data_IF_359753211069
#
_entry.id   IF_359753211069
#
_cell.length_a   1.000
_cell.length_b   1.000
_cell.length_c   1.000
_cell.angle_alpha   90.00
_cell.angle_beta   90.00
_cell.angle_gamma   90.00
#
_symmetry.space_group_name_H-M   'P 1'
#
loop_
_entity.id
_entity.type
_entity.pdbx_description
1 polymer ?
#
# COMPACT_ATOMS: atom_id res chain seq x y z
N UNK A 1 -41.07 -12.57 -80.89
CA UNK A 1 -41.98 -12.43 -79.94
C UNK A 1 -41.61 -13.25 -78.29
N UNK A 2 -40.90 -12.87 -77.34
CA UNK A 2 -41.12 -13.55 -76.34
C UNK A 2 -40.37 -14.55 -76.00
N UNK A 3 -38.91 -14.27 -75.23
CA UNK A 3 -37.82 -14.66 -73.90
C UNK A 3 -38.08 -15.91 -73.31
N UNK A 4 -37.42 -17.41 -73.43
CA UNK A 4 -37.32 -17.51 -72.05
C UNK A 4 -35.68 -17.72 -71.84
N UNK A 5 -35.03 -17.88 -70.84
CA UNK A 5 -33.28 -17.49 -70.59
C UNK A 5 -33.15 -18.87 -69.49
N UNK A 6 -32.08 -19.80 -69.70
CA UNK A 6 -32.05 -20.70 -68.75
C UNK A 6 -30.19 -20.61 -68.18
N UNK A 7 -30.26 -20.84 -67.10
CA UNK A 7 -28.92 -20.72 -66.28
C UNK A 7 -27.92 -21.60 -66.67
N UNK A 8 -26.41 -21.22 -66.73
CA UNK A 8 -25.79 -22.02 -65.94
C UNK A 8 -24.38 -21.98 -66.32
N UNK A 9 -22.90 -21.67 -65.90
CA UNK A 9 -21.69 -21.86 -65.52
C UNK A 9 -20.54 -20.84 -65.24
N UNK A 10 -20.19 -20.94 -63.98
CA UNK A 10 -18.91 -20.96 -63.78
C UNK A 10 -17.61 -20.32 -64.23
N UNK A 11 -17.55 -19.63 -63.76
CA UNK A 11 -15.92 -19.56 -62.82
C UNK A 11 -14.79 -18.91 -63.53
N UNK A 12 -13.76 -17.97 -64.02
CA UNK A 12 -12.53 -17.80 -63.85
C UNK A 12 -12.36 -16.58 -62.42
N UNK A 13 -11.83 -16.45 -61.79
CA UNK A 13 -11.31 -15.30 -61.24
C UNK A 13 -10.19 -15.44 -60.96
N UNK A 14 -8.72 -14.28 -61.50
CA UNK A 14 -8.06 -14.07 -60.44
C UNK A 14 -7.23 -12.71 -61.15
N UNK A 15 -7.25 -11.39 -61.00
CA UNK A 15 -6.05 -10.92 -60.52
C UNK A 15 -5.36 -9.76 -61.36
N UNK A 16 -5.93 -8.68 -61.26
CA UNK A 16 -4.49 -7.41 -60.59
C UNK A 16 -5.77 -5.75 -60.45
N UNK A 17 -5.16 -5.03 -59.75
CA UNK A 17 -4.44 -4.82 -58.60
C UNK A 17 -5.18 -3.85 -57.72
N UNK A 18 -5.54 -4.49 -56.43
CA UNK A 18 -5.78 -3.50 -55.01
C UNK A 18 -4.68 -2.52 -55.13
N UNK A 19 -3.75 -1.28 -55.30
CA UNK A 19 -3.32 -1.06 -54.50
C UNK A 19 -3.70 -0.67 -53.18
N UNK A 20 -3.52 -1.25 -51.84
CA UNK A 20 -3.72 -0.98 -51.01
C UNK A 20 -2.84 0.32 -49.78
N UNK A 21 -3.38 1.56 -49.80
CA UNK A 21 -2.30 2.43 -48.76
C UNK A 21 -1.93 1.56 -47.77
N UNK A 22 -0.56 1.31 -47.11
CA UNK A 22 -0.37 1.10 -46.16
C UNK A 22 -0.17 2.00 -45.36
N UNK A 23 -2.01 1.45 -44.34
CA UNK A 23 -1.82 2.14 -42.98
C UNK A 23 -1.24 1.77 -42.26
N UNK A 24 -0.18 2.53 -42.26
CA UNK A 24 0.98 2.48 -40.70
C UNK A 24 0.18 2.24 -39.72
N UNK A 25 -0.28 0.82 -39.27
CA UNK A 25 -0.47 0.56 -38.02
C UNK A 25 0.00 1.02 -36.71
N UNK A 26 -0.27 1.81 -36.66
CA UNK A 26 -0.28 2.50 -35.24
C UNK A 26 -0.11 1.48 -34.40
N UNK A 27 1.14 0.81 -34.09
CA UNK A 27 1.62 -0.19 -32.86
C UNK A 27 1.20 0.58 -31.49
N UNK A 28 -0.30 0.07 -31.01
CA UNK A 28 -0.32 0.51 -30.00
C UNK A 28 0.74 0.23 -28.75
N UNK A 29 0.98 1.95 -28.02
CA UNK A 29 2.13 2.39 -27.61
C UNK A 29 2.58 0.78 -26.41
N UNK A 30 3.54 0.57 -26.34
CA UNK A 30 3.65 -0.70 -25.62
C UNK A 30 4.52 -0.55 -24.84
N UNK A 31 4.97 0.57 -24.43
CA UNK A 31 6.06 1.16 -23.49
C UNK A 31 5.82 2.29 -22.30
N UNK A 32 5.16 2.99 -23.03
CA UNK A 32 4.50 4.11 -22.43
C UNK A 32 3.66 3.76 -20.95
N UNK A 33 3.63 4.08 -20.09
CA UNK A 33 3.48 4.45 -18.66
C UNK A 33 4.61 4.41 -17.50
N UNK A 34 3.78 3.91 -16.18
CA UNK A 34 4.72 3.56 -15.00
C UNK A 34 4.95 2.10 -14.99
N UNK A 35 5.67 1.36 -14.32
CA UNK A 35 5.92 0.38 -14.46
C UNK A 35 6.43 -0.34 -12.76
N UNK A 36 6.43 -0.54 -11.87
CA UNK A 36 6.75 -1.26 -10.86
C UNK A 36 6.99 -3.16 -10.50
N UNK A 37 8.07 -3.17 -9.51
CA UNK A 37 8.39 -4.56 -9.27
C UNK A 37 9.54 -4.40 -8.55
N UNK A 38 10.46 -5.36 -9.21
CA UNK A 38 11.76 -5.45 -7.99
C UNK A 38 12.95 -5.67 -8.98
N UNK A 39 14.36 -5.84 -8.38
CA UNK A 39 15.52 -6.15 -8.86
C UNK A 39 16.16 -6.46 -8.05
N UNK A 40 17.30 -7.47 -7.65
CA UNK A 40 18.15 -8.19 -7.06
C UNK A 40 19.25 -9.44 -7.82
N UNK A 41 20.09 -10.00 -6.63
CA UNK A 41 21.14 -11.03 -7.56
C UNK A 41 20.22 -12.29 -7.23
N UNK A 42 19.19 -12.35 -6.50
CA UNK A 42 18.65 -13.56 -5.46
C UNK A 42 16.92 -12.95 -4.90
N UNK A 43 16.37 -14.02 -4.63
CA UNK A 43 14.58 -13.76 -4.09
C UNK A 43 15.29 -13.50 -2.61
N UNK A 44 16.15 -13.64 -2.19
CA UNK A 44 16.05 -12.95 -0.73
C UNK A 44 16.74 -11.31 -0.45
N UNK A 45 17.20 -10.96 -1.92
CA UNK A 45 17.90 -10.02 -2.02
C UNK A 45 17.27 -9.12 -3.02
N UNK A 46 15.82 -8.68 -2.51
CA UNK A 46 15.38 -7.72 -3.52
C UNK A 46 14.93 -6.25 -3.38
N UNK A 47 15.04 -5.34 -4.58
CA UNK A 47 15.61 -3.98 -4.40
C UNK A 47 13.96 -3.62 -4.81
N UNK A 48 13.50 -3.16 -4.51
CA UNK A 48 11.96 -2.43 -4.88
C UNK A 48 12.42 -1.14 -6.26
N UNK A 49 11.35 -1.05 -7.10
CA UNK A 49 12.02 -0.05 -8.34
C UNK A 49 10.90 0.29 -9.00
N UNK A 50 10.53 1.42 -9.20
CA UNK A 50 9.42 2.25 -9.87
C UNK A 50 10.24 2.91 -11.08
N UNK A 51 9.52 3.03 -12.25
CA UNK A 51 10.16 3.31 -13.99
C UNK A 51 9.24 3.99 -14.45
N UNK A 52 9.52 5.14 -15.54
CA UNK A 52 8.13 6.11 -15.47
C UNK A 52 8.90 6.00 -17.15
N UNK A 53 8.65 5.06 -18.14
CA UNK A 53 8.61 5.04 -19.60
C UNK A 53 8.09 6.14 -20.70
N UNK A 54 8.44 6.62 -21.28
CA UNK A 54 8.17 7.56 -22.37
C UNK A 54 8.07 6.58 -23.84
N UNK A 55 7.65 6.52 -24.99
CA UNK A 55 7.88 5.90 -26.22
C UNK A 55 7.07 6.43 -27.69
N UNK A 56 7.78 6.95 -28.09
CA UNK A 56 6.76 8.01 -29.53
C UNK A 56 6.68 7.23 -30.63
N UNK A 57 6.78 6.05 -30.53
CA UNK A 57 7.30 5.08 -31.66
C UNK A 57 8.70 5.22 -32.37
N UNK A 58 9.79 5.68 -31.89
CA UNK A 58 11.25 6.09 -32.28
C UNK A 58 12.16 5.78 -30.88
N UNK A 59 11.61 6.87 -30.11
CA UNK A 59 12.83 6.89 -28.86
C UNK A 59 11.94 6.53 -27.84
N UNK A 60 12.79 5.82 -27.00
CA UNK A 60 12.15 5.65 -25.51
C UNK A 60 13.61 6.84 -24.76
N UNK A 61 12.85 7.26 -23.85
CA UNK A 61 13.08 7.81 -22.89
C UNK A 61 12.71 7.39 -21.09
N UNK A 62 13.03 7.96 -19.77
CA UNK A 62 12.35 7.61 -19.02
C UNK A 62 13.03 7.89 -17.67
N UNK A 63 12.62 7.48 -15.93
CA UNK A 63 13.07 7.98 -14.88
C UNK A 63 13.24 6.70 -14.29
N UNK A 64 14.20 6.24 -13.28
CA UNK A 64 14.04 5.27 -12.54
C UNK A 64 13.53 6.29 -10.67
N UNK A 65 12.41 5.65 -10.30
CA UNK A 65 11.84 6.01 -9.08
C UNK A 65 11.91 7.70 -9.05
N UNK A 66 10.40 8.28 -9.66
CA UNK A 66 10.25 9.37 -9.50
C UNK A 66 9.84 10.26 -9.14
N UNK A 67 10.61 11.37 -8.67
CA UNK A 67 10.51 12.09 -7.09
C UNK A 67 11.60 13.11 -7.66
N UNK A 68 11.88 13.85 -6.13
CA UNK A 68 13.43 14.48 -6.34
C UNK A 68 14.38 13.92 -6.27
N UNK A 69 14.59 12.75 -6.15
CA UNK A 69 15.64 11.94 -6.46
C UNK A 69 15.51 11.34 -7.71
N UNK A 70 14.69 11.71 -8.44
CA UNK A 70 14.61 10.87 -9.42
C UNK A 70 15.87 10.56 -10.32
N UNK A 71 16.22 9.30 -10.92
CA UNK A 71 17.29 8.75 -11.54
C UNK A 71 17.19 8.79 -12.94
N UNK A 72 17.41 9.73 -13.81
CA UNK A 72 17.77 9.74 -15.58
C UNK A 72 17.72 8.23 -15.99
N UNK A 73 17.32 7.88 -17.26
CA UNK A 73 17.46 6.74 -18.20
C UNK A 73 18.39 7.60 -18.96
N UNK A 74 19.60 7.40 -19.02
CA UNK A 74 20.87 8.37 -20.32
C UNK A 74 20.77 7.33 -21.17
N UNK A 75 20.61 6.07 -21.46
CA UNK A 75 20.34 5.38 -22.60
C UNK A 75 19.34 4.08 -22.46
N UNK A 76 18.61 4.43 -23.81
CA UNK A 76 17.16 3.37 -24.18
C UNK A 76 16.99 3.31 -25.05
N UNK A 77 16.73 1.88 -25.60
CA UNK A 77 16.87 1.49 -26.97
C UNK A 77 15.21 0.27 -26.52
N UNK A 78 14.60 0.29 -27.72
CA UNK A 78 13.33 -0.46 -27.57
C UNK A 78 13.30 -1.20 -29.25
N UNK A 79 13.31 -2.59 -29.17
CA UNK A 79 13.03 -3.22 -30.83
C UNK A 79 11.39 -3.66 -30.44
N UNK A 80 10.42 -3.27 -31.38
CA UNK A 80 8.83 -3.34 -31.47
C UNK A 80 9.21 -4.66 -32.80
N UNK A 81 10.21 -5.23 -33.14
CA UNK A 81 9.83 -6.48 -33.51
C UNK A 81 10.19 -7.52 -33.01
N UNK A 82 11.37 -7.48 -31.95
CA UNK A 82 11.55 -8.15 -30.88
C UNK A 82 11.06 -8.14 -29.11
N UNK A 83 10.29 -7.05 -29.23
CA UNK A 83 10.30 -6.76 -27.83
C UNK A 83 11.12 -6.72 -26.80
N UNK A 84 12.66 -6.37 -27.55
CA UNK A 84 13.82 -6.22 -26.87
C UNK A 84 13.73 -4.95 -26.13
N UNK A 85 14.49 -4.72 -24.83
CA UNK A 85 14.42 -3.47 -24.24
C UNK A 85 15.92 -3.38 -23.48
N UNK A 86 16.54 -2.06 -23.85
CA UNK A 86 17.81 -2.14 -23.19
C UNK A 86 17.54 -0.82 -22.20
N UNK A 87 18.12 -0.24 -21.38
CA UNK A 87 18.18 0.70 -20.27
C UNK A 87 19.28 0.97 -19.61
N UNK A 88 19.82 2.24 -19.33
CA UNK A 88 21.04 2.60 -18.36
C UNK A 88 20.69 3.88 -17.68
N UNK A 89 21.27 3.94 -16.58
CA UNK A 89 20.92 4.88 -15.72
C UNK A 89 22.27 5.12 -14.80
N UNK A 90 22.96 5.75 -14.85
CA UNK A 90 24.03 6.29 -13.59
C UNK A 90 23.68 7.22 -12.47
N UNK A 91 24.12 6.16 -11.30
CA UNK A 91 23.62 6.55 -9.56
C UNK A 91 24.85 7.39 -9.56
N UNK A 92 24.51 8.97 -9.45
CA UNK A 92 25.88 9.80 -9.27
C UNK A 92 26.23 9.95 -7.76
N UNK A 93 25.94 9.40 -6.49
CA UNK A 93 26.10 9.43 -5.21
C UNK A 93 27.14 8.37 -5.53
N UNK A 94 27.07 7.18 -5.94
CA UNK A 94 28.04 6.38 -6.13
C UNK A 94 29.15 6.18 -7.54
N UNK A 95 28.89 6.65 -8.40
CA UNK A 95 29.38 6.89 -9.94
C UNK A 95 28.75 5.35 -10.50
N UNK A 96 27.78 4.56 -10.59
CA UNK A 96 27.58 3.48 -10.42
C UNK A 96 26.56 3.63 -11.74
N UNK A 97 27.21 3.13 -12.45
CA UNK A 97 26.09 3.04 -13.96
C UNK A 97 24.96 1.41 -14.10
N UNK A 98 24.22 1.59 -13.94
CA UNK A 98 23.10 0.07 -13.65
C UNK A 98 22.53 0.15 -15.41
N UNK A 99 22.40 -1.27 -15.91
CA UNK A 99 22.11 -1.76 -17.22
C UNK A 99 21.11 -3.05 -17.36
N UNK A 100 19.80 -2.45 -17.79
CA UNK A 100 19.17 -3.04 -17.41
C UNK A 100 18.93 -3.87 -19.01
N UNK A 101 18.65 -5.11 -19.51
CA UNK A 101 18.54 -6.13 -20.32
C UNK A 101 17.23 -6.82 -20.54
N UNK A 102 16.53 -6.58 -21.14
CA UNK A 102 14.89 -7.47 -20.87
C UNK A 102 14.19 -7.91 -22.02
N UNK A 103 12.56 -8.23 -21.75
CA UNK A 103 11.69 -8.17 -22.81
C UNK A 103 10.71 -8.25 -22.63
N UNK A 104 9.94 -7.27 -23.36
CA UNK A 104 8.48 -6.68 -23.10
C UNK A 104 7.34 -7.99 -23.45
N UNK A 105 6.73 -8.01 -22.31
CA UNK A 105 5.61 -9.27 -22.62
C UNK A 105 4.49 -8.80 -22.15
N UNK A 106 3.22 -8.05 -23.05
CA UNK A 106 2.20 -7.11 -22.53
C UNK A 106 2.37 -5.90 -21.52
N UNK A 107 2.19 -6.39 -20.10
CA UNK A 107 2.38 -5.76 -18.93
C UNK A 107 3.40 -6.23 -18.27
N UNK A 108 3.88 -6.62 -18.58
CA UNK A 108 5.82 -6.77 -17.97
C UNK A 108 6.76 -7.23 -18.81
N UNK A 109 7.51 -6.46 -18.06
CA UNK A 109 9.36 -6.59 -18.47
C UNK A 109 10.15 -7.66 -17.46
N UNK A 110 10.41 -8.65 -18.25
CA UNK A 110 11.65 -9.45 -17.42
C UNK A 110 12.32 -9.57 -18.73
N UNK A 111 13.87 -9.77 -17.17
CA UNK A 111 15.59 -9.63 -18.12
C UNK A 111 16.30 -10.07 -16.93
N UNK A 112 17.37 -8.92 -16.90
CA UNK A 112 18.80 -8.95 -15.98
C UNK A 112 19.59 -7.56 -15.77
N UNK A 113 19.62 -7.39 -14.54
CA UNK A 113 20.27 -5.91 -14.03
C UNK A 113 21.84 -6.44 -14.51
N UNK A 114 22.21 -5.45 -14.35
CA UNK A 114 23.84 -5.53 -13.39
C UNK A 114 24.26 -4.22 -13.71
N UNK A 115 25.37 -4.18 -12.27
CA UNK A 115 26.50 -3.39 -12.76
C UNK A 115 27.99 -3.39 -12.23
N UNK A 116 28.95 -3.21 -11.99
CA UNK A 116 30.05 -3.80 -12.49
C UNK A 116 30.93 -4.35 -11.22
N UNK A 117 29.86 -4.73 -9.77
CA UNK A 117 29.98 -5.62 -8.59
C UNK A 117 28.80 -6.57 -8.54
N UNK A 118 28.20 -6.20 -9.37
CA UNK A 118 26.52 -7.16 -8.97
C UNK A 118 25.86 -7.05 -10.57
N UNK A 119 24.97 -8.51 -10.28
CA UNK A 119 24.42 -8.75 -11.45
C UNK A 119 22.55 -9.66 -10.98
N UNK A 120 22.13 -9.78 -11.17
CA UNK A 120 20.49 -10.45 -10.88
C UNK A 120 19.18 -10.10 -12.38
N UNK A 121 18.54 -10.70 -11.37
CA UNK A 121 17.03 -10.87 -12.56
C UNK A 121 16.45 -9.17 -12.35
N UNK A 122 15.60 -8.92 -13.09
CA UNK A 122 14.68 -7.36 -12.73
C UNK A 122 13.32 -7.92 -14.02
N UNK A 123 12.27 -7.48 -12.80
CA UNK A 123 11.31 -7.64 -13.35
C UNK A 123 10.11 -6.31 -12.84
N UNK A 124 9.39 -6.03 -13.67
CA UNK A 124 8.40 -4.84 -13.32
C UNK A 124 7.14 -5.18 -14.14
N UNK A 125 6.04 -4.83 -13.84
CA UNK A 125 4.80 -4.75 -14.18
C UNK A 125 3.95 -3.39 -14.79
N UNK A 126 3.04 -2.85 -15.62
CA UNK A 126 2.88 -1.63 -16.54
C UNK A 126 1.96 -1.63 -15.00
N UNK A 127 2.17 -0.38 -14.29
CA UNK A 127 0.89 0.01 -13.44
C UNK A 127 0.16 0.35 -14.49
N UNK A 128 -1.24 -0.45 -14.65
CA UNK A 128 -2.10 0.16 -15.50
C UNK A 128 -2.63 1.62 -14.57
N UNK A 129 -2.45 2.66 -15.30
CA UNK A 129 -3.47 3.69 -15.10
C UNK A 129 -4.69 2.93 -14.58
N UNK A 130 -5.20 3.58 -13.42
CA UNK A 130 -6.38 3.02 -13.28
C UNK A 130 -7.40 4.22 -13.80
N UNK A 131 -7.85 4.10 -14.86
CA UNK A 131 -9.17 4.44 -15.19
C UNK A 131 -9.98 4.00 -14.65
N UNK A 132 -10.76 4.20 -13.76
CA UNK A 132 -12.12 3.40 -13.13
C UNK A 132 -12.80 2.01 -12.89
N UNK A 133 -11.83 1.33 -13.24
CA UNK A 133 -12.29 -0.23 -13.18
C UNK A 133 -11.40 -1.53 -12.77
N UNK A 134 -10.41 -0.80 -11.75
CA UNK A 134 -10.20 -1.95 -10.56
C UNK A 134 -10.29 -1.13 -9.40
N UNK A 135 -11.83 -1.02 -8.61
CA UNK A 135 -11.74 -0.97 -7.52
C UNK A 135 -11.13 -1.82 -6.81
N UNK A 136 -9.96 -2.39 -5.66
CA UNK A 136 -9.83 -2.98 -4.95
C UNK A 136 -11.07 -3.56 -4.27
N UNK A 137 -11.17 -5.32 -4.78
CA UNK A 137 -12.16 -5.99 -3.96
C UNK A 137 -12.76 -5.55 -3.29
N UNK A 138 -14.03 -5.34 -3.40
CA UNK A 138 -14.65 -4.20 -2.27
C UNK A 138 -14.54 -5.38 -1.11
N UNK A 139 -13.86 -4.95 0.23
CA UNK A 139 -13.46 -5.43 1.05
C UNK A 139 -15.34 -6.17 1.72
N UNK A 140 -15.01 -7.49 1.83
CA UNK A 140 -15.97 -7.89 2.35
C UNK A 140 -16.91 -8.03 3.68
N UNK A 141 -17.50 -6.76 3.83
CA UNK A 141 -17.45 -6.23 5.26
C UNK A 141 -18.54 -6.78 5.81
N UNK A 142 -19.25 -8.31 5.55
CA UNK A 142 -20.31 -8.83 6.49
C UNK A 142 -20.11 -8.66 7.69
N UNK A 143 -20.87 -8.67 8.73
CA UNK A 143 -21.20 -8.57 9.98
C UNK A 143 -20.89 -7.56 10.62
N UNK A 144 -20.67 -6.40 9.75
CA UNK A 144 -20.40 -4.84 10.08
C UNK A 144 -22.04 -3.91 10.34
N UNK A 145 -22.23 -3.24 10.82
CA UNK A 145 -23.06 -2.39 10.95
C UNK A 145 -22.97 -1.20 9.51
N UNK A 146 -23.96 -0.44 9.39
CA UNK A 146 -23.84 0.53 8.27
C UNK A 146 -22.89 1.51 8.59
N UNK A 147 -22.87 2.11 10.17
CA UNK A 147 -21.76 3.48 10.09
C UNK A 147 -20.57 2.33 10.88
N UNK A 148 -20.13 1.22 10.99
CA UNK A 148 -19.20 0.70 11.06
C UNK A 148 -18.38 0.20 9.53
N UNK A 149 -19.38 0.31 8.87
CA UNK A 149 -18.87 -0.24 7.34
C UNK A 149 -18.45 1.45 6.86
N UNK A 150 -19.01 2.41 7.22
CA UNK A 150 -18.46 3.35 6.60
C UNK A 150 -17.35 4.36 6.96
N UNK A 151 -16.93 3.86 8.62
CA UNK A 151 -15.87 4.19 9.22
C UNK A 151 -14.29 3.43 8.40
N UNK A 152 -14.66 2.05 7.91
CA UNK A 152 -14.00 1.48 7.24
C UNK A 152 -13.61 1.80 5.63
N UNK A 153 -15.00 1.92 5.07
CA UNK A 153 -14.68 2.56 3.88
C UNK A 153 -13.49 4.00 3.68
N UNK A 154 -14.15 4.85 5.15
CA UNK A 154 -13.05 6.21 4.90
C UNK A 154 -11.72 5.25 5.26
N UNK A 155 -11.49 5.03 6.14
CA UNK A 155 -9.50 4.56 6.75
C UNK A 155 -9.37 3.88 4.81
N UNK A 156 -10.20 3.28 4.11
CA UNK A 156 -9.51 2.73 3.14
C UNK A 156 -9.55 3.39 2.14
N UNK A 157 -10.38 4.41 2.23
CA UNK A 157 -10.47 5.57 0.99
C UNK A 157 -9.15 5.95 1.28
N UNK A 158 -8.79 6.93 2.42
CA UNK A 158 -7.76 7.74 2.98
C UNK A 158 -6.60 7.34 2.80
N UNK A 159 -6.34 6.00 3.07
CA UNK A 159 -4.83 4.74 3.20
C UNK A 159 -4.79 5.22 1.84
N UNK A 160 -5.66 4.58 0.99
CA UNK A 160 -5.63 4.36 -0.67
C UNK A 160 -4.82 5.76 -1.65
N UNK A 161 -5.76 6.91 -1.52
CA UNK A 161 -5.57 7.84 -1.69
C UNK A 161 -4.18 8.81 -1.32
N UNK A 162 -3.72 8.53 0.06
CA UNK A 162 -2.79 9.01 0.96
C UNK A 162 -1.40 8.40 0.85
N UNK A 163 -1.50 7.41 -0.62
CA UNK A 163 0.25 6.68 -0.61
C UNK A 163 1.27 7.74 -0.61
N UNK A 164 1.64 9.09 -0.80
CA UNK A 164 2.02 9.86 -1.22
C UNK A 164 3.17 10.71 -0.53
N UNK A 165 2.60 10.62 1.30
CA UNK A 165 2.40 11.51 2.14
C UNK A 165 3.00 10.71 3.73
N UNK A 166 2.82 9.47 3.47
CA UNK A 166 3.84 8.84 4.84
C UNK A 166 2.29 8.55 5.65
N UNK A 167 0.97 9.64 5.68
CA UNK A 167 -0.23 9.67 6.44
C UNK A 167 -0.87 8.53 7.19
N UNK A 168 -1.00 8.45 8.48
CA UNK A 168 -2.33 6.84 8.67
C UNK A 168 -3.19 7.80 9.37
N UNK A 169 -4.40 7.68 8.48
CA UNK A 169 -5.89 8.06 9.32
C UNK A 169 -5.68 6.84 10.24
N UNK A 170 -6.01 7.38 11.58
CA UNK A 170 -6.46 6.30 13.09
C UNK A 170 -8.49 6.53 12.89
N UNK A 171 -8.72 5.09 13.25
CA UNK A 171 -10.21 5.26 13.37
C UNK A 171 -10.49 6.07 14.68
N UNK A 172 -10.46 7.07 15.59
CA UNK A 172 -10.92 7.94 16.36
C UNK A 172 -10.90 9.37 15.22
N UNK A 173 -10.32 9.55 14.40
CA UNK A 173 -9.97 10.71 13.13
C UNK A 173 -10.87 10.01 12.41
N UNK A 174 -11.26 9.00 11.66
CA UNK A 174 -11.93 8.34 10.72
C UNK A 174 -13.58 8.72 11.07
N UNK A 175 -13.84 8.16 12.50
CA UNK A 175 -15.36 8.64 13.11
C UNK A 175 -15.59 10.42 13.40
N UNK A 176 -14.46 10.82 13.71
CA UNK A 176 -14.75 12.06 13.95
C UNK A 176 -14.99 12.95 12.41
N UNK A 177 -14.37 12.52 11.59
CA UNK A 177 -14.43 13.12 10.10
C UNK A 177 -16.08 12.92 9.71
N UNK A 178 -16.31 11.56 10.00
CA UNK A 178 -17.81 10.86 9.87
C UNK A 178 -18.56 11.27 11.05
N UNK A 179 -18.44 12.48 11.53
CA UNK A 179 -19.81 12.84 12.68
C UNK A 179 -20.32 11.81 13.28
N UNK A 180 -19.17 10.64 13.97
CA UNK A 180 -19.74 9.38 14.35
C UNK A 180 -19.59 9.84 15.62
N UNK A 181 -20.88 9.35 16.87
CA UNK A 181 -20.42 9.73 18.65
C UNK A 181 -19.13 8.62 18.55
N UNK A 182 -18.46 9.37 19.68
CA UNK A 182 -17.75 8.12 20.41
C UNK A 182 -17.94 7.32 21.03
N UNK A 183 -17.68 6.16 20.63
CA UNK A 183 -18.22 4.70 21.15
C UNK A 183 -17.08 3.70 21.51
N UNK A 184 -16.70 3.41 22.53
CA UNK A 184 -15.82 1.62 22.37
C UNK A 184 -16.94 1.13 22.24
N UNK A 185 -17.64 0.66 22.12
CA UNK A 185 -18.70 -0.61 21.53
C UNK A 185 -18.44 -0.66 20.06
N UNK A 186 -18.58 1.02 19.22
CA UNK A 186 -18.38 0.44 18.00
C UNK A 186 -17.08 0.65 17.17
N UNK A 187 -15.81 0.82 18.47
CA UNK A 187 -14.73 0.64 17.73
C UNK A 187 -14.08 -0.37 18.00
N UNK A 188 -14.87 -1.31 19.46
CA UNK A 188 -14.27 -2.75 19.30
C UNK A 188 -14.48 -3.55 18.62
N UNK A 189 -15.82 -3.42 17.80
CA UNK A 189 -16.43 -4.30 16.55
C UNK A 189 -15.26 -4.16 15.41
N UNK A 190 -15.53 -2.23 15.17
CA UNK A 190 -14.39 -2.18 13.76
C UNK A 190 -13.31 -2.71 14.26
N UNK A 191 -12.04 -2.24 15.29
CA UNK A 191 -10.96 -2.88 15.45
C UNK A 191 -10.77 -4.07 15.41
N UNK A 192 -11.66 -5.05 16.17
CA UNK A 192 -11.84 -6.55 16.41
C UNK A 192 -12.04 -7.00 14.76
N UNK A 193 -12.46 -6.55 13.71
CA UNK A 193 -12.89 -6.87 12.67
C UNK A 193 -11.68 -6.24 12.06
N UNK A 194 -11.15 -4.90 11.83
CA UNK A 194 -9.08 -4.47 11.13
C UNK A 194 -9.05 -5.54 11.69
N UNK A 195 -8.56 -5.97 13.26
CA UNK A 195 -7.70 -7.08 13.50
C UNK A 195 -7.96 -8.54 13.03
N UNK A 196 -8.91 -8.96 12.45
CA UNK A 196 -8.89 -9.95 11.75
C UNK A 196 -8.96 -9.98 10.36
N UNK A 197 -8.66 -9.17 10.00
CA UNK A 197 -8.79 -8.84 8.34
C UNK A 197 -7.51 -7.64 8.10
N UNK A 198 -6.29 -8.27 7.86
CA UNK A 198 -4.82 -7.86 7.80
C UNK A 198 -4.67 -7.39 6.22
N UNK A 199 -5.77 -8.37 5.58
CA UNK A 199 -5.96 -7.83 4.19
C UNK A 199 -6.17 -6.91 3.39
N UNK A 200 -7.22 -6.42 3.93
CA UNK A 200 -8.03 -5.24 4.13
C UNK A 200 -7.49 -3.96 2.71
N UNK A 201 -5.95 -3.64 3.50
CA UNK A 201 -4.81 -2.57 2.82
C UNK A 201 -3.90 -3.08 4.00
N UNK A 202 -2.59 -2.43 2.89
CA UNK A 202 -1.11 -2.61 2.91
C UNK A 202 -0.78 -1.87 4.50
N UNK A 203 -1.24 -1.05 4.44
CA UNK A 203 -1.04 0.13 6.01
C UNK A 203 -1.31 -1.02 7.13
N UNK A 204 -2.19 -1.80 7.04
CA UNK A 204 -2.65 -2.89 7.94
C UNK A 204 -1.61 -3.81 8.10
N UNK A 205 -0.77 -4.32 6.93
CA UNK A 205 0.12 -5.09 7.34
C UNK A 205 1.35 -4.44 7.84
N UNK A 206 2.05 -3.30 7.55
CA UNK A 206 3.05 -2.48 7.80
C UNK A 206 2.73 -1.92 8.76
N UNK A 207 2.11 -1.62 9.23
CA UNK A 207 2.07 -0.88 10.77
C UNK A 207 1.60 -1.31 11.80
N UNK A 208 0.29 -2.77 11.46
CA UNK A 208 -0.17 -3.25 12.56
C UNK A 208 -1.40 -2.80 13.13
N UNK A 209 -2.81 -3.58 13.11
CA UNK A 209 -4.05 -3.23 13.38
C UNK A 209 -3.85 -2.28 14.71
N UNK A 210 -2.93 -2.80 15.81
CA UNK A 210 -3.22 -1.42 16.96
C UNK A 210 -2.81 -0.13 16.69
N UNK A 211 -1.68 0.35 15.73
CA UNK A 211 -1.66 1.24 14.98
C UNK A 211 -2.77 2.25 14.77
N UNK A 212 -3.49 2.07 13.97
CA UNK A 212 -4.79 2.43 13.48
C UNK A 212 -6.25 2.58 14.38
N UNK A 213 -5.97 0.99 15.38
CA UNK A 213 -7.55 1.13 16.15
C UNK A 213 -7.49 1.66 17.55
N UNK A 214 -6.05 1.90 18.10
CA UNK A 214 -5.74 2.03 19.87
C UNK A 214 -5.81 3.66 19.37
N UNK A 215 -6.20 4.61 20.58
CA UNK A 215 -6.08 6.14 20.80
C UNK A 215 -4.93 6.21 20.80
N UNK A 216 -4.53 7.66 21.16
CA UNK A 216 -2.82 7.57 21.38
C UNK A 216 -2.67 7.80 23.01
N UNK A 217 -4.14 7.90 24.06
CA UNK A 217 -4.67 7.63 25.93
C UNK A 217 -4.41 6.11 25.65
N UNK A 218 -4.91 5.50 24.92
CA UNK A 218 -5.25 3.80 25.28
C UNK A 218 -3.47 3.33 25.07
N UNK A 219 -2.92 3.70 23.76
CA UNK A 219 -1.58 3.61 23.66
C UNK A 219 -0.55 3.77 24.78
N UNK A 220 -0.73 4.73 25.63
CA UNK A 220 0.20 5.57 26.79
C UNK A 220 -0.51 4.75 27.71
N UNK A 221 -1.62 4.38 27.77
CA UNK A 221 -2.01 3.67 28.93
C UNK A 221 -1.04 1.99 29.39
N UNK A 222 -0.85 1.85 28.05
CA UNK A 222 -1.04 0.16 27.85
C UNK A 222 0.73 0.27 27.83
N UNK A 223 1.30 1.28 27.38
CA UNK A 223 2.75 1.55 27.63
C UNK A 223 3.58 1.59 29.30
N UNK A 224 2.89 2.33 30.25
CA UNK A 224 2.82 2.52 31.27
C UNK A 224 2.54 1.51 31.99
N UNK A 225 1.37 0.54 31.73
CA UNK A 225 1.54 -0.56 32.15
C UNK A 225 2.69 -1.83 31.69
N UNK A 226 2.58 -1.65 30.65
CA UNK A 226 3.97 -2.98 30.03
C UNK A 226 5.14 -2.35 30.56
N UNK A 227 5.69 -1.29 30.51
CA UNK A 227 6.67 -0.73 30.59
C UNK A 227 7.25 -1.62 32.51
N UNK A 228 5.94 -1.08 33.44
CA UNK A 228 6.01 -1.56 34.89
C UNK A 228 6.42 -2.51 34.77
N UNK A 229 5.56 -3.74 34.26
CA UNK A 229 5.89 -5.13 34.04
C UNK A 229 7.29 -5.32 33.25
N UNK A 230 7.85 -5.19 32.37
CA UNK A 230 9.09 -5.74 31.93
C UNK A 230 9.98 -4.98 32.86
N UNK A 231 9.99 -4.23 33.56
CA UNK A 231 10.94 -3.44 34.25
C UNK A 231 10.87 -4.00 35.94
N UNK A 232 9.87 -5.27 36.05
CA UNK A 232 9.86 -5.81 37.38
C UNK A 232 9.26 -4.65 38.52
N UNK A 233 8.51 -3.90 38.05
CA UNK A 233 8.53 -2.35 38.99
C UNK A 233 6.81 -2.52 39.56
N UNK A 234 6.51 -1.91 40.87
CA UNK A 234 4.82 -2.25 40.79
C UNK A 234 4.33 -1.19 39.88
N UNK A 235 3.16 -2.14 39.93
CA UNK A 235 1.91 -2.06 38.87
C UNK A 235 1.42 -0.23 39.79
N UNK A 236 1.03 0.49 38.67
CA UNK A 236 0.75 1.91 39.25
C UNK A 236 -0.75 1.77 39.53
N UNK A 237 -1.38 2.11 40.50
CA UNK A 237 -2.73 2.42 40.82
C UNK A 237 -3.39 3.20 40.15
N UNK A 238 -4.88 2.93 40.35
CA UNK A 238 -5.58 3.77 39.07
C UNK A 238 -5.59 5.27 39.12
N UNK A 239 -5.13 6.50 39.80
CA UNK A 239 -4.69 7.51 40.09
C UNK A 239 -3.33 7.87 39.57
N UNK A 240 -2.50 6.55 39.87
CA UNK A 240 -1.15 6.75 39.42
C UNK A 240 -0.92 6.95 38.03
N UNK A 241 -1.65 5.96 37.42
CA UNK A 241 -1.64 5.81 36.10
C UNK A 241 -2.49 6.86 35.09
N UNK A 242 -3.82 7.26 35.63
CA UNK A 242 -4.14 8.51 34.99
C UNK A 242 -2.70 9.98 34.95
N UNK A 243 -2.61 10.15 36.37
CA UNK A 243 -1.45 10.86 36.61
C UNK A 243 -0.42 11.07 35.51
N UNK A 244 -0.03 9.87 35.33
CA UNK A 244 1.43 9.76 34.43
C UNK A 244 0.90 9.57 32.85
N UNK A 245 -0.54 9.30 32.54
CA UNK A 245 -0.61 9.42 31.11
C UNK A 245 -1.39 11.05 30.87
N UNK A 246 -1.96 11.93 32.16
CA UNK A 246 -2.86 12.93 31.89
C UNK A 246 -3.81 12.81 31.25
N UNK A 247 -5.05 11.87 31.96
CA UNK A 247 -6.15 11.95 31.70
C UNK A 247 -6.74 11.85 32.54
N UNK A 248 -7.95 12.06 32.36
CA UNK A 248 -9.20 11.32 34.15
C UNK A 248 -9.21 9.65 34.66
N UNK A 249 -9.17 9.79 35.61
CA UNK A 249 -9.22 7.91 36.01
C UNK A 249 -10.41 7.25 35.50
N UNK A 250 -11.56 7.77 34.94
CA UNK A 250 -13.05 7.44 34.54
C UNK A 250 -11.95 6.50 32.93
N UNK A 251 -11.66 7.73 32.33
CA UNK A 251 -10.95 7.68 30.58
C UNK A 251 -9.60 6.61 30.84
N UNK A 252 -8.48 6.50 31.90
CA UNK A 252 -7.77 5.59 32.81
C UNK A 252 -8.16 4.23 32.26
N UNK A 253 -9.53 3.90 33.43
CA UNK A 253 -10.29 2.53 33.36
C UNK A 253 -10.96 2.25 32.07
N UNK A 254 -11.56 3.45 31.30
CA UNK A 254 -12.06 2.51 29.91
C UNK A 254 -10.94 2.03 29.13
N UNK A 255 -9.96 3.03 28.91
CA UNK A 255 -8.55 2.56 28.37
C UNK A 255 -8.54 1.06 28.58
N UNK A 256 -8.15 0.98 29.91
CA UNK A 256 -7.74 -0.18 30.23
C UNK A 256 -8.69 -1.44 30.38
N UNK A 257 -10.00 -1.29 30.45
CA UNK A 257 -11.37 -2.06 30.18
C UNK A 257 -10.89 -2.72 28.30
N UNK A 258 -10.71 -1.52 27.64
CA UNK A 258 -10.61 -2.01 26.04
C UNK A 258 -9.40 -2.24 25.42
N UNK A 259 -8.45 -2.24 26.22
CA UNK A 259 -6.72 -3.20 26.16
C UNK A 259 -7.25 -4.15 26.57
N UNK A 260 -7.76 -4.16 27.39
CA UNK A 260 -7.92 -5.85 27.98
C UNK A 260 -9.37 -6.76 27.05
N UNK A 261 -10.39 -6.01 26.62
CA UNK A 261 -11.21 -6.51 25.07
C UNK A 261 -10.42 -7.18 24.04
N UNK A 262 -9.64 -6.56 23.58
CA UNK A 262 -8.34 -6.57 22.53
C UNK A 262 -7.40 -7.55 22.98
N UNK A 263 -7.60 -7.86 23.68
CA UNK A 263 -6.66 -9.39 24.76
C UNK A 263 -5.09 -8.75 24.36
N UNK A 264 -5.24 -7.42 24.68
CA UNK A 264 -3.60 -6.56 24.84
C UNK A 264 -3.48 -6.83 26.16
N UNK A 265 -4.23 -6.70 27.30
CA UNK A 265 -4.17 -6.91 28.77
C UNK A 265 -4.85 -7.89 29.23
N UNK A 266 -4.52 -8.78 29.81
CA UNK A 266 -4.85 -9.21 30.91
C UNK A 266 -5.27 -9.33 32.26
N UNK A 267 -6.32 -9.72 32.95
CA UNK A 267 -6.89 -9.03 34.57
C UNK A 267 -5.83 -10.24 35.43
N UNK A 268 -4.62 -9.70 35.77
CA UNK A 268 -4.35 -10.77 37.36
C UNK A 268 -4.11 -9.61 38.47
N UNK A 269 -5.12 -9.85 39.24
CA UNK A 269 -5.55 -9.51 40.80
C UNK A 269 -3.99 -9.79 41.71
N UNK A 270 -3.04 -10.31 41.58
CA UNK A 270 -2.23 -11.14 42.36
C UNK A 270 -1.25 -9.84 42.27
N UNK A 271 -0.88 -9.05 41.29
CA UNK A 271 -0.08 -7.99 41.26
C UNK A 271 -0.18 -6.75 41.53
N UNK A 272 -1.34 -6.41 42.46
CA UNK A 272 -1.74 -4.97 42.73
C UNK A 272 -2.08 -4.06 42.00
N UNK A 273 -1.86 -2.52 41.98
CA UNK A 273 -2.51 -1.69 41.51
C UNK A 273 -3.58 -1.25 40.90
N UNK A 274 -3.82 -1.20 38.87
CA UNK A 274 -4.68 -1.39 38.53
C UNK A 274 -5.00 -2.93 37.94
N UNK A 275 -4.38 -3.85 38.70
CA UNK A 275 -4.46 -5.27 38.47
C UNK A 275 -4.54 -6.06 37.04
N UNK A 276 -3.31 -5.33 36.12
CA UNK A 276 -3.34 -6.18 34.31
C UNK A 276 -2.04 -5.87 33.97
N UNK A 277 -1.99 -6.67 33.58
CA UNK A 277 -0.59 -7.11 32.99
C UNK A 277 -0.66 -7.54 31.32
N UNK A 278 0.71 -7.58 30.42
CA UNK A 278 0.63 -8.10 29.37
C UNK A 278 -0.18 -9.14 29.17
N UNK A 279 -1.21 -9.68 28.03
CA UNK A 279 -1.45 -11.10 28.27
C UNK A 279 -0.71 -11.77 27.29
N UNK A 280 0.31 -11.47 26.50
CA UNK A 280 1.41 -12.26 26.03
C UNK A 280 2.28 -11.90 25.80
N UNK A 281 3.71 -12.25 25.94
CA UNK A 281 5.25 -11.92 26.07
C UNK A 281 5.37 -11.21 25.05
N UNK A 282 4.99 -10.83 23.63
CA UNK A 282 5.11 -10.00 22.38
C UNK A 282 4.28 -8.75 23.01
N UNK A 283 3.80 -8.57 23.69
CA UNK A 283 3.49 -6.77 24.63
C UNK A 283 4.87 -6.97 25.62
N UNK A 284 5.54 -7.31 25.76
CA UNK A 284 6.71 -6.78 26.55
C UNK A 284 7.35 -6.39 26.31
N UNK A 285 7.87 -6.93 24.82
CA UNK A 285 9.15 -6.40 23.77
C UNK A 285 8.53 -5.28 22.70
N UNK A 286 7.17 -4.69 23.17
CA UNK A 286 6.29 -3.92 22.20
C UNK A 286 6.86 -2.53 21.54
N UNK A 287 8.33 -2.42 21.94
CA UNK A 287 9.01 -1.73 21.15
C UNK A 287 10.09 -2.20 20.31
N UNK A 288 9.78 -1.31 18.86
CA UNK A 288 9.93 -0.26 19.12
C UNK A 288 8.39 0.07 18.29
N UNK A 289 7.48 -1.14 18.57
CA UNK A 289 6.13 -0.48 17.27
C UNK A 289 5.09 -0.17 18.81
N UNK A 290 4.88 0.01 19.78
CA UNK A 290 4.50 0.70 20.67
C UNK A 290 4.93 2.70 20.67
N UNK A 291 5.89 2.96 19.67
CA UNK A 291 6.49 4.51 20.20
C UNK A 291 5.98 5.34 18.68
N UNK A 292 5.39 4.95 17.87
CA UNK A 292 4.76 6.02 17.14
C UNK A 292 3.99 6.90 18.04
N UNK A 293 4.52 7.47 18.36
CA UNK A 293 3.54 8.95 18.79
C UNK A 293 3.01 9.54 17.61
N UNK A 294 2.38 9.28 16.79
CA UNK A 294 1.95 9.80 15.85
C UNK A 294 1.23 11.52 15.97
N UNK A 295 2.08 12.20 15.46
CA UNK A 295 1.08 13.54 16.05
C UNK A 295 0.09 14.02 15.05
N UNK A 296 -1.09 14.52 15.73
CA UNK A 296 -2.32 14.76 14.69
C UNK A 296 -1.90 15.54 13.84
N UNK A 297 -2.10 15.88 12.88
CA UNK A 297 -1.55 16.88 12.28
C UNK A 297 -2.83 17.33 11.22
N UNK A 298 -3.32 18.32 11.11
CA UNK A 298 -4.44 19.16 10.98
C UNK A 298 -4.17 20.08 9.93
N UNK A 299 -4.06 19.91 8.10
CA UNK A 299 -3.63 20.67 7.40
C UNK A 299 -4.52 22.15 7.33
N UNK A 300 -4.12 23.00 6.35
CA UNK A 300 -5.06 23.98 6.00
C UNK A 300 -6.40 23.58 5.51
N UNK A 301 -6.49 22.43 4.65
CA UNK A 301 -7.75 21.78 3.49
C UNK A 301 -8.65 21.71 4.81
N UNK A 302 -7.96 21.39 6.30
CA UNK A 302 -9.06 20.40 7.39
C UNK A 302 -8.75 19.00 7.47
N UNK A 303 -8.06 18.74 6.03
CA UNK A 303 -7.59 17.27 6.46
C UNK A 303 -6.52 16.62 7.73
N UNK A 304 -7.44 16.17 8.44
CA UNK A 304 -6.47 15.62 9.68
C UNK A 304 -6.02 14.51 9.92
N UNK A 305 -4.64 13.94 10.07
CA UNK A 305 -3.72 12.47 9.80
C UNK A 305 -2.89 12.47 10.88
N UNK A 306 -2.60 11.17 11.05
CA UNK A 306 -1.65 10.90 11.84
C UNK A 306 -0.17 10.44 11.35
N UNK A 307 1.26 11.09 11.57
CA UNK A 307 2.47 10.87 10.72
C UNK A 307 3.35 10.63 12.05
N UNK A 308 4.24 9.97 12.26
CA UNK A 308 5.60 9.66 12.57
C UNK A 308 6.40 10.73 12.55
#
# INVERSE_FOLDING_TARGET
MRLKIGFAGLLLIFLLSCIHPAIAQQSADPLTGTWKGDWGPSATDRNSVTIELKWNGKTLTGTVNPGPDAILIETASFDPQTMKIHLEANYAPRNLRYVVDGTVEKDKISGTWNHPRRKGDFQVSREVTKSESNAAPKPNLSGLKADERKVIEYLLKDWREGVEDYSITAMDIAMEALRLPPSSGMRFRIGNYIKNHPELDETLRQWGWQTVVLTPDEKLVARAIVNRERDKQKRPTKSELATLVGISEKDSEEAVRTLARFGILKRDRSVGGVGYVAAAPRYLNWQPWLDFQFHRITLSSGRVFCVN
#
